data_IF_112174394080
#
_entry.id   IF_112174394080
#
_cell.length_a   1.000
_cell.length_b   1.000
_cell.length_c   1.000
_cell.angle_alpha   90.00
_cell.angle_beta   90.00
_cell.angle_gamma   90.00
#
_symmetry.space_group_name_H-M   'P 1'
#
loop_
_entity.id
_entity.type
_entity.pdbx_description
1 polymer ?
#
# COMPACT_ATOMS: atom_id res chain seq x y z
N UNK A 1 -18.26 -10.98 -14.30
CA UNK A 1 -18.03 -9.80 -15.50
C UNK A 1 -16.94 -10.32 -15.39
N UNK A 2 -16.04 -9.54 -16.57
CA UNK A 2 -14.35 -10.16 -17.27
C UNK A 2 -14.16 -9.02 -16.80
N UNK A 3 -12.72 -8.82 -16.33
CA UNK A 3 -11.52 -8.10 -16.24
C UNK A 3 -10.95 -8.13 -16.62
N UNK A 4 -9.74 -7.41 -17.17
CA UNK A 4 -8.12 -7.41 -17.12
C UNK A 4 -8.04 -6.36 -16.39
N UNK A 5 -6.46 -6.63 -15.41
CA UNK A 5 -5.63 -6.03 -14.92
C UNK A 5 -4.23 -5.67 -15.58
N UNK A 6 -3.95 -4.42 -16.24
CA UNK A 6 -2.54 -4.02 -16.88
C UNK A 6 -1.96 -3.75 -15.46
N UNK A 7 -0.57 -3.88 -15.38
CA UNK A 7 0.43 -3.77 -14.63
C UNK A 7 1.78 -3.24 -15.05
N UNK A 8 2.70 -2.68 -14.61
CA UNK A 8 3.96 -2.28 -14.63
C UNK A 8 4.73 -2.71 -13.60
N UNK A 9 3.54 -2.85 -12.28
CA UNK A 9 4.22 -2.93 -10.93
C UNK A 9 3.50 -4.67 -10.48
N UNK A 10 4.78 -5.21 -10.88
CA UNK A 10 3.98 -6.78 -10.18
C UNK A 10 5.51 -7.03 -9.82
N UNK A 11 5.46 -8.42 -8.65
CA UNK A 11 6.82 -9.17 -8.39
C UNK A 11 7.40 -9.89 -9.84
N UNK A 12 8.67 -10.02 -9.72
CA UNK A 12 9.47 -10.75 -10.80
C UNK A 12 10.79 -11.02 -10.40
N UNK A 13 11.34 -12.41 -10.54
CA UNK A 13 12.51 -12.93 -10.10
C UNK A 13 13.63 -11.65 -9.78
N UNK A 14 13.61 -10.59 -10.75
CA UNK A 14 14.55 -9.85 -10.80
C UNK A 14 14.39 -8.72 -9.55
N UNK A 15 12.96 -8.22 -9.99
CA UNK A 15 12.36 -7.52 -8.69
C UNK A 15 11.11 -8.69 -7.87
N UNK A 16 11.55 -8.76 -6.48
CA UNK A 16 10.53 -9.68 -5.44
C UNK A 16 9.66 -8.96 -5.13
N UNK A 17 10.02 -7.99 -4.74
CA UNK A 17 9.35 -6.52 -3.93
C UNK A 17 8.62 -5.84 -4.42
N UNK A 18 8.54 -5.88 -6.32
CA UNK A 18 7.66 -4.73 -6.89
C UNK A 18 6.51 -5.02 -6.73
N UNK A 19 5.80 -3.84 -6.39
CA UNK A 19 4.24 -4.24 -6.73
C UNK A 19 3.23 -5.63 -5.84
N UNK A 20 3.84 -5.82 -4.77
CA UNK A 20 3.74 -7.13 -4.03
C UNK A 20 1.81 -6.65 -3.99
N UNK A 21 1.48 -5.58 -3.79
CA UNK A 21 0.25 -4.72 -3.07
C UNK A 21 -0.54 -5.11 -4.03
N UNK A 22 -0.67 -4.87 -5.38
CA UNK A 22 -0.88 -5.22 -6.92
C UNK A 22 -1.21 -6.66 -7.00
N UNK A 23 -0.15 -7.64 -6.58
CA UNK A 23 -0.35 -9.35 -6.97
C UNK A 23 -1.52 -9.26 -5.73
N UNK A 24 -1.27 -9.05 -4.81
CA UNK A 24 -1.92 -9.56 -3.36
C UNK A 24 -3.48 -8.95 -3.83
N UNK A 25 -3.86 -7.88 -4.44
CA UNK A 25 -5.32 -7.30 -4.98
C UNK A 25 -5.32 -8.03 -5.95
N UNK A 26 -4.31 -8.63 -7.02
CA UNK A 26 -4.99 -9.38 -8.12
C UNK A 26 -5.38 -10.70 -8.07
N UNK A 27 -4.75 -11.10 -6.87
CA UNK A 27 -5.31 -12.85 -6.17
C UNK A 27 -6.23 -12.69 -5.32
N UNK A 28 -6.42 -11.75 -4.78
CA UNK A 28 -7.95 -11.45 -3.93
C UNK A 28 -9.26 -11.04 -4.73
N UNK A 29 -9.11 -10.43 -5.95
CA UNK A 29 -10.17 -10.36 -7.07
C UNK A 29 -10.26 -11.04 -7.57
N UNK A 30 -9.47 -12.50 -8.10
CA UNK A 30 -9.45 -13.85 -8.57
C UNK A 30 -10.40 -14.67 -7.64
N UNK A 31 -10.54 -14.40 -6.16
CA UNK A 31 -11.10 -15.62 -5.23
C UNK A 31 -12.77 -14.83 -5.08
N UNK A 32 -12.75 -13.76 -5.40
CA UNK A 32 -13.96 -13.02 -5.64
C UNK A 32 -15.35 -13.72 -6.48
N UNK A 33 -16.54 -14.51 -6.42
CA UNK A 33 -17.28 -15.04 -7.05
C UNK A 33 -17.75 -14.06 -8.46
N UNK A 34 -18.48 -14.65 -9.48
CA UNK A 34 -18.52 -13.98 -10.75
C UNK A 34 -17.68 -12.95 -11.56
N UNK A 35 -16.18 -12.89 -10.94
CA UNK A 35 -15.02 -12.27 -11.12
C UNK A 35 -14.69 -13.15 -12.22
N UNK A 36 -13.95 -13.06 -13.63
CA UNK A 36 -12.55 -13.49 -14.34
C UNK A 36 -11.81 -12.49 -14.53
N UNK A 37 -11.02 -12.30 -13.48
CA UNK A 37 -9.69 -11.61 -13.62
C UNK A 37 -8.69 -12.19 -13.97
N UNK A 38 -8.09 -11.39 -15.33
CA UNK A 38 -6.85 -11.67 -15.86
C UNK A 38 -6.04 -10.81 -15.28
N UNK A 39 -4.89 -10.68 -15.62
CA UNK A 39 -3.22 -10.11 -15.23
C UNK A 39 -2.52 -10.19 -17.10
N UNK A 40 -2.08 -8.66 -16.91
CA UNK A 40 -1.13 -8.57 -18.08
C UNK A 40 -0.01 -7.98 -16.97
N UNK A 41 0.81 -8.43 -16.91
CA UNK A 41 2.66 -7.96 -16.03
C UNK A 41 3.12 -7.47 -16.90
N UNK A 42 3.76 -6.20 -17.13
CA UNK A 42 4.91 -6.11 -17.68
C UNK A 42 6.38 -5.45 -17.03
N UNK A 43 7.70 -5.54 -17.12
CA UNK A 43 8.51 -4.92 -16.79
C UNK A 43 8.47 -3.28 -16.90
N UNK A 44 8.95 -2.61 -16.23
CA UNK A 44 8.86 -1.25 -16.04
C UNK A 44 10.66 -0.81 -16.77
N UNK A 45 10.09 0.17 -17.71
CA UNK A 45 11.30 0.44 -18.67
C UNK A 45 11.25 1.82 -19.50
N UNK A 46 11.73 2.13 -20.27
CA UNK A 46 11.55 3.36 -21.37
C UNK A 46 10.07 3.26 -21.99
N UNK A 47 9.75 4.18 -23.07
CA UNK A 47 8.31 4.37 -23.89
C UNK A 47 8.08 3.09 -24.84
N UNK A 48 9.52 2.52 -24.96
CA UNK A 48 9.57 1.17 -25.72
C UNK A 48 8.68 -0.36 -25.02
N UNK A 49 8.97 -0.16 -23.80
CA UNK A 49 8.34 -1.31 -22.96
C UNK A 49 6.76 -0.80 -23.21
N UNK A 50 6.37 -0.11 -22.97
CA UNK A 50 5.04 0.09 -23.22
C UNK A 50 4.26 0.29 -24.66
N UNK A 51 5.34 0.54 -25.76
CA UNK A 51 4.53 0.12 -27.03
C UNK A 51 4.74 -1.37 -27.55
N UNK A 52 5.69 -2.23 -26.47
CA UNK A 52 5.98 -3.73 -26.86
C UNK A 52 4.38 -4.64 -25.92
N UNK A 53 4.38 -3.82 -24.57
CA UNK A 53 3.36 -3.97 -24.38
C UNK A 53 1.75 -3.91 -24.54
N UNK A 54 1.85 -2.77 -25.61
CA UNK A 54 0.33 -2.49 -26.14
C UNK A 54 0.45 -3.31 -27.67
N UNK A 55 1.40 -3.34 -28.37
CA UNK A 55 1.01 -4.89 -29.33
C UNK A 55 0.80 -5.87 -28.46
N UNK A 56 1.83 -6.35 -27.36
CA UNK A 56 1.38 -7.84 -27.37
C UNK A 56 0.59 -7.97 -26.96
N UNK A 57 -0.82 -6.68 -25.83
CA UNK A 57 -2.30 -6.62 -25.90
C UNK A 57 -2.96 -7.01 -26.47
N UNK A 58 -2.66 -5.99 -27.74
CA UNK A 58 -3.28 -6.00 -29.16
C UNK A 58 -3.64 -7.69 -29.81
N UNK A 59 -2.56 -8.25 -29.42
CA UNK A 59 -2.29 -9.30 -30.62
C UNK A 59 -2.77 -10.26 -29.23
N UNK A 60 -2.71 -10.47 -28.34
CA UNK A 60 -3.21 -11.25 -27.36
C UNK A 60 -4.75 -11.35 -27.58
N UNK A 61 -5.22 -10.26 -27.55
CA UNK A 61 -6.83 -9.97 -27.29
C UNK A 61 -7.34 -9.85 -28.12
N UNK A 62 -7.16 -9.93 -29.80
CA UNK A 62 -7.48 -9.58 -30.89
C UNK A 62 -8.69 -10.07 -31.57
N UNK A 63 -9.08 -11.23 -31.12
CA UNK A 63 -10.15 -12.32 -31.39
C UNK A 63 -10.76 -12.87 -30.29
N UNK A 64 -10.52 -12.04 -28.77
CA UNK A 64 -10.97 -12.00 -27.47
C UNK A 64 -12.50 -11.09 -27.36
N UNK A 65 -13.40 -11.68 -26.51
CA UNK A 65 -14.56 -10.63 -26.35
C UNK A 65 -13.80 -9.99 -25.78
N UNK A 66 -15.20 -8.89 -25.75
CA UNK A 66 -14.94 -7.28 -24.58
C UNK A 66 -14.61 -7.40 -23.49
N UNK A 67 -13.29 -6.99 -23.03
CA UNK A 67 -13.81 -7.35 -21.53
C UNK A 67 -14.69 -5.90 -21.13
N UNK A 68 -15.37 -6.48 -19.96
CA UNK A 68 -16.43 -5.85 -19.50
C UNK A 68 -15.48 -4.49 -18.32
N UNK A 69 -14.27 -4.48 -17.40
CA UNK A 69 -13.79 -3.72 -17.31
C UNK A 69 -11.93 -3.83 -17.85
N UNK A 70 -11.24 -2.67 -18.17
CA UNK A 70 -9.83 -2.84 -18.02
C UNK A 70 -9.16 -1.88 -17.11
N UNK A 71 -8.54 -2.26 -16.30
CA UNK A 71 -8.39 -1.49 -14.72
C UNK A 71 -6.37 -1.71 -15.00
N UNK A 72 -6.13 -0.04 -14.85
CA UNK A 72 -4.66 -0.32 -15.59
C UNK A 72 -4.01 0.49 -14.34
N UNK A 73 -3.31 -0.15 -13.12
CA UNK A 73 -2.47 0.27 -12.02
C UNK A 73 -0.97 0.84 -12.62
N UNK A 74 -0.98 2.28 -12.06
CA UNK A 74 -0.07 3.11 -12.74
C UNK A 74 0.09 4.03 -13.99
N UNK A 75 -0.03 5.53 -13.99
CA UNK A 75 -0.94 6.40 -14.72
C UNK A 75 -0.15 5.70 -16.26
N UNK A 76 1.11 5.86 -16.37
CA UNK A 76 1.91 4.55 -18.04
C UNK A 76 0.95 4.01 -18.55
N UNK A 77 0.72 3.01 -17.16
CA UNK A 77 0.31 1.74 -17.92
C UNK A 77 -1.06 1.85 -18.49
N UNK A 78 -2.24 2.71 -18.03
CA UNK A 78 -3.26 3.20 -18.90
C UNK A 78 -2.94 3.11 -20.37
N UNK A 79 -1.77 4.21 -21.29
CA UNK A 79 -1.52 4.10 -22.33
C UNK A 79 -1.92 2.43 -23.19
N UNK A 80 -1.01 1.33 -22.77
CA UNK A 80 -0.54 0.36 -23.32
C UNK A 80 -2.26 -0.21 -22.95
N UNK A 81 -3.26 0.22 -21.97
CA UNK A 81 -4.50 -0.45 -21.87
C UNK A 81 -5.59 0.02 -22.72
N UNK A 82 -5.09 0.71 -23.49
CA UNK A 82 -6.18 1.26 -24.29
C UNK A 82 -6.12 0.32 -26.02
N UNK A 83 -5.42 -0.57 -26.01
CA UNK A 83 -4.89 -1.44 -27.17
C UNK A 83 -6.02 -2.49 -26.76
N UNK A 84 -6.66 -2.77 -25.82
CA UNK A 84 -7.77 -3.87 -25.82
C UNK A 84 -9.09 -3.16 -25.66
N UNK A 85 -10.06 -4.00 -26.05
CA UNK A 85 -11.20 -3.49 -26.13
C UNK A 85 -11.70 -3.93 -25.29
N UNK A 86 -12.44 -2.83 -24.28
CA UNK A 86 -13.29 -2.87 -23.10
C UNK A 86 -14.74 -1.80 -23.14
N UNK A 87 -15.58 -2.21 -22.23
CA UNK A 87 -16.57 -1.18 -22.26
C UNK A 87 -16.08 0.17 -20.79
N UNK A 88 -15.30 -0.49 -19.86
CA UNK A 88 -15.30 0.54 -19.17
C UNK A 88 -13.66 0.09 -18.99
N UNK A 89 -12.85 1.68 -18.60
CA UNK A 89 -11.46 1.75 -17.98
C UNK A 89 -11.49 2.33 -16.67
N UNK A 90 -10.43 2.08 -16.31
CA UNK A 90 -9.92 2.23 -14.78
C UNK A 90 -8.45 2.40 -14.51
N UNK A 91 -8.42 3.63 -14.34
CA UNK A 91 -7.00 3.56 -13.77
C UNK A 91 -6.67 4.02 -12.29
N UNK A 92 -5.46 3.25 -11.31
CA UNK A 92 -5.41 3.54 -9.70
C UNK A 92 -4.25 4.11 -10.30
N UNK A 93 -3.88 5.29 -9.97
CA UNK A 93 -2.82 6.71 -9.59
C UNK A 93 -1.99 5.51 -7.88
N UNK A 94 -0.78 5.84 -8.25
CA UNK A 94 0.62 5.45 -7.09
C UNK A 94 1.34 6.37 -6.53
N UNK A 95 0.63 7.37 -7.05
CA UNK A 95 1.87 8.54 -6.86
C UNK A 95 2.71 9.26 -7.39
N UNK A 96 4.19 8.28 -7.60
CA UNK A 96 4.74 8.84 -9.09
C UNK A 96 4.35 8.55 -9.97
N UNK A 97 3.07 8.68 -10.74
CA UNK A 97 2.00 8.93 -11.51
C UNK A 97 1.79 10.53 -11.80
N UNK A 98 2.10 11.20 -10.78
CA UNK A 98 1.91 12.98 -10.48
C UNK A 98 2.88 13.31 -9.81
N UNK A 99 3.77 13.16 -9.06
CA UNK A 99 4.47 13.89 -8.65
C UNK A 99 5.85 13.23 -9.06
N UNK A 100 5.98 12.72 -10.54
CA UNK A 100 7.39 12.54 -10.79
C UNK A 100 7.33 13.61 -12.61
N UNK A 101 8.06 13.96 -12.40
CA UNK A 101 7.80 15.44 -13.31
C UNK A 101 7.83 15.05 -15.02
N UNK A 102 8.31 13.80 -15.50
CA UNK A 102 8.48 13.14 -16.61
C UNK A 102 6.89 12.40 -16.79
N UNK A 103 6.38 11.98 -15.60
CA UNK A 103 5.10 10.83 -15.73
C UNK A 103 3.97 11.40 -15.82
N UNK A 104 3.83 13.12 -14.76
CA UNK A 104 2.73 13.50 -14.67
C UNK A 104 2.14 14.41 -15.54
N UNK A 105 2.91 14.45 -17.19
CA UNK A 105 1.97 15.17 -18.66
C UNK A 105 1.79 13.83 -18.87
N UNK A 106 2.25 13.33 -19.40
CA UNK A 106 2.01 11.53 -20.22
C UNK A 106 0.90 10.93 -19.26
N UNK A 107 0.43 10.95 -18.12
CA UNK A 107 -0.58 10.25 -17.14
C UNK A 107 -1.93 11.34 -17.48
N UNK A 108 -1.49 12.87 -17.01
CA UNK A 108 -3.04 13.28 -17.12
C UNK A 108 -3.19 13.58 -18.56
N UNK A 109 -2.29 13.35 -19.34
CA UNK A 109 -2.91 13.14 -20.78
C UNK A 109 -3.76 11.89 -21.03
N UNK A 110 -3.53 11.08 -20.33
CA UNK A 110 -4.45 9.04 -20.49
C UNK A 110 -5.96 9.98 -20.06
N UNK A 111 -5.71 10.65 -18.32
CA UNK A 111 -7.04 10.65 -17.80
C UNK A 111 -8.34 10.43 -18.01
N UNK A 112 -8.52 11.39 -19.35
CA UNK A 112 -10.01 12.02 -19.85
C UNK A 112 -10.39 10.58 -20.94
N UNK A 113 -9.38 9.56 -21.28
CA UNK A 113 -9.96 8.29 -21.89
C UNK A 113 -10.21 7.28 -20.82
N UNK A 114 -10.33 7.31 -19.46
CA UNK A 114 -10.75 6.41 -18.31
C UNK A 114 -12.16 6.68 -18.19
N UNK A 115 -13.35 5.54 -17.58
CA UNK A 115 -14.11 6.36 -17.05
C UNK A 115 -13.91 6.30 -15.22
N UNK A 116 -13.09 5.47 -14.99
CA UNK A 116 -12.68 6.06 -13.27
C UNK A 116 -11.50 6.08 -13.38
N UNK A 117 -10.84 7.17 -12.56
CA UNK A 117 -9.59 7.37 -11.76
C UNK A 117 -9.78 7.19 -10.66
N UNK A 118 -8.70 6.21 -9.93
CA UNK A 118 -8.69 5.68 -8.94
C UNK A 118 -7.48 6.31 -8.10
N UNK A 119 -6.89 6.76 -6.86
CA UNK A 119 -6.16 6.64 -5.74
C UNK A 119 -6.31 5.91 -4.81
N UNK A 120 -5.35 5.92 -3.66
CA UNK A 120 -5.28 5.26 -2.35
C UNK A 120 -5.24 6.11 -1.27
N UNK A 121 -5.58 7.47 -1.41
CA UNK A 121 -5.93 8.23 -0.09
C UNK A 121 -6.95 9.44 -0.82
N UNK A 122 -7.38 10.12 0.32
CA UNK A 122 -8.18 11.37 0.02
C UNK A 122 -7.05 12.62 -0.84
N UNK A 123 -6.21 12.57 0.19
CA UNK A 123 -5.37 13.39 0.16
C UNK A 123 -4.25 13.33 -0.97
N UNK A 124 -4.54 12.14 -1.50
CA UNK A 124 -3.83 12.10 -3.18
C UNK A 124 -4.86 12.27 -3.96
N UNK A 125 -6.13 11.76 -3.90
CA UNK A 125 -6.97 12.32 -4.78
C UNK A 125 -7.26 13.89 -5.28
N UNK A 126 -7.01 14.92 -4.05
CA UNK A 126 -7.04 15.87 -4.27
C UNK A 126 -6.05 16.81 -4.88
N UNK A 127 -4.67 15.62 -5.66
CA UNK A 127 -3.73 16.42 -6.42
C UNK A 127 -4.12 15.48 -7.69
N UNK A 128 -5.02 14.87 -7.95
CA UNK A 128 -5.42 14.55 -9.53
C UNK A 128 -5.96 15.89 -9.73
N UNK A 129 -5.78 16.01 -11.44
CA UNK A 129 -5.83 16.87 -11.98
C UNK A 129 -7.79 17.36 -12.57
N UNK A 130 -8.46 17.85 -12.19
CA UNK A 130 -9.92 18.07 -12.63
C UNK A 130 -10.47 17.75 -13.97
N UNK A 131 -9.76 18.84 -14.34
CA UNK A 131 -9.61 19.14 -16.27
C UNK A 131 -9.65 17.33 -16.75
N UNK A 132 -10.50 16.75 -16.89
CA UNK A 132 -10.06 15.18 -17.47
C UNK A 132 -10.34 14.11 -16.49
N UNK A 133 -11.50 13.54 -15.66
CA UNK A 133 -11.84 13.11 -14.93
C UNK A 133 -13.58 12.90 -15.75
N UNK A 134 -13.60 12.04 -16.14
CA UNK A 134 -15.33 11.83 -16.21
C UNK A 134 -16.13 11.57 -15.05
N UNK A 135 -15.79 11.07 -13.82
CA UNK A 135 -16.07 10.94 -12.30
C UNK A 135 -15.72 11.55 -11.30
N UNK A 136 -15.58 11.62 -10.37
CA UNK A 136 -15.25 12.43 -9.01
C UNK A 136 -14.02 11.43 -8.63
N UNK A 137 -12.78 11.32 -8.41
CA UNK A 137 -11.65 10.53 -8.14
C UNK A 137 -12.25 9.35 -7.19
N UNK A 138 -12.16 8.40 -7.27
CA UNK A 138 -12.30 7.08 -6.25
C UNK A 138 -11.08 7.24 -5.60
N UNK A 139 -11.45 6.07 -4.41
CA UNK A 139 -10.70 6.07 -3.29
C UNK A 139 -10.51 4.57 -3.00
N UNK A 140 -9.40 3.86 -3.77
CA UNK A 140 -9.20 2.71 -3.79
C UNK A 140 -8.11 2.52 -3.12
N UNK A 141 -7.78 2.24 -1.88
CA UNK A 141 -6.86 1.74 -0.96
C UNK A 141 -5.74 0.70 -1.24
N UNK A 142 -4.57 0.67 -1.09
CA UNK A 142 -3.84 -0.89 -1.26
C UNK A 142 -3.96 -1.18 -0.12
N UNK A 143 -4.51 -2.69 -0.21
CA UNK A 143 -4.39 -4.03 0.34
C UNK A 143 -3.30 -4.23 1.14
N UNK A 144 -2.86 -5.02 2.38
CA UNK A 144 -2.01 -5.64 2.61
C UNK A 144 -2.25 -7.23 2.63
N UNK A 145 -1.15 -8.43 2.69
CA UNK A 145 -1.62 -9.42 2.79
C UNK A 145 -1.40 -9.59 4.67
N UNK A 146 -2.84 -10.16 5.13
CA UNK A 146 -2.99 -10.37 6.56
C UNK A 146 -2.63 -11.83 7.09
N UNK A 147 -2.82 -12.21 6.20
CA UNK A 147 -2.00 -14.27 6.55
C UNK A 147 -0.34 -14.03 6.56
N UNK A 148 0.12 -13.73 5.82
CA UNK A 148 1.46 -13.22 5.87
C UNK A 148 2.26 -12.23 6.62
N UNK A 149 1.69 -11.05 7.19
CA UNK A 149 1.71 -10.43 8.14
C UNK A 149 0.97 -10.39 9.35
N UNK A 150 1.36 -11.28 10.18
CA UNK A 150 0.74 -11.81 10.94
C UNK A 150 1.69 -11.77 12.86
N UNK A 151 1.46 -11.59 13.96
CA UNK A 151 1.87 -11.43 15.10
C UNK A 151 2.35 -12.77 15.49
N UNK A 152 3.81 -12.69 15.49
CA UNK A 152 5.11 -14.13 15.75
C UNK A 152 5.41 -13.42 16.95
N UNK A 153 5.99 -15.01 17.37
CA UNK A 153 7.03 -14.94 18.68
C UNK A 153 8.38 -14.05 18.04
N UNK A 154 8.68 -13.03 19.41
CA UNK A 154 10.02 -11.93 18.39
C UNK A 154 11.05 -12.72 19.24
N UNK A 155 10.73 -13.92 20.18
CA UNK A 155 12.00 -14.51 19.58
C UNK A 155 12.71 -15.62 18.57
N UNK A 156 11.32 -16.04 18.69
CA UNK A 156 11.59 -17.08 17.13
C UNK A 156 11.69 -16.21 15.81
N UNK A 157 11.04 -15.21 16.07
CA UNK A 157 11.38 -14.02 14.56
C UNK A 157 13.09 -13.60 14.89
N UNK A 158 13.30 -13.50 16.03
CA UNK A 158 15.16 -12.55 16.32
C UNK A 158 16.28 -13.80 16.00
N UNK A 159 15.82 -15.54 16.23
CA UNK A 159 16.33 -16.49 16.17
C UNK A 159 16.69 -16.69 14.44
N UNK A 160 15.31 -16.61 13.95
CA UNK A 160 15.30 -16.85 12.64
C UNK A 160 15.93 -16.06 11.86
N UNK A 161 16.70 -15.03 12.35
CA UNK A 161 17.28 -13.66 11.90
C UNK A 161 18.58 -13.62 11.93
N UNK A 162 18.95 -14.36 12.95
CA UNK A 162 20.74 -14.26 13.62
C UNK A 162 20.58 -13.23 14.42
N UNK A 163 19.31 -12.28 15.14
CA UNK A 163 19.74 -10.78 16.17
C UNK A 163 19.80 -11.84 17.42
N UNK A 164 20.13 -11.11 18.46
CA UNK A 164 20.29 -11.41 19.69
C UNK A 164 19.17 -10.93 20.48
N UNK A 165 18.00 -12.16 21.14
CA UNK A 165 17.09 -12.17 21.88
C UNK A 165 16.82 -10.92 22.46
N UNK A 166 18.38 -10.86 23.42
CA UNK A 166 17.73 -9.51 24.39
C UNK A 166 17.97 -7.92 23.95
N UNK A 167 18.70 -8.10 22.57
CA UNK A 167 18.83 -6.87 21.60
C UNK A 167 17.28 -5.91 21.35
N UNK A 168 18.07 -4.11 21.58
CA UNK A 168 16.79 -3.39 21.67
C UNK A 168 16.56 -3.00 20.06
N UNK A 169 15.85 -3.47 19.32
CA UNK A 169 15.74 -2.88 17.51
C UNK A 169 14.65 -1.93 17.20
N UNK A 170 15.14 -1.19 16.40
CA UNK A 170 13.78 -0.48 16.02
C UNK A 170 14.08 -0.63 14.11
N UNK A 171 12.71 -0.72 13.65
CA UNK A 171 13.03 -1.28 12.27
C UNK A 171 12.45 0.13 11.15
N UNK A 172 13.18 0.73 10.33
CA UNK A 172 12.91 1.36 9.35
C UNK A 172 12.86 0.81 7.62
N UNK A 173 11.35 0.61 7.87
CA UNK A 173 11.13 -0.80 7.19
C UNK A 173 10.78 0.11 5.62
N UNK A 174 12.04 0.59 5.12
CA UNK A 174 12.49 1.27 3.64
C UNK A 174 14.07 1.10 3.22
N UNK A 175 14.28 1.10 1.66
CA UNK A 175 15.71 1.05 1.65
C UNK A 175 15.91 2.62 2.32
N UNK A 176 17.45 2.26 2.91
CA UNK A 176 17.76 3.88 3.42
C UNK A 176 18.46 4.71 2.30
N UNK A 177 18.26 4.22 1.23
CA UNK A 177 19.33 5.28 0.27
C UNK A 177 18.08 5.73 -0.48
N UNK A 178 16.10 5.76 -0.09
CA UNK A 178 15.44 6.72 -0.46
C UNK A 178 15.39 8.40 0.27
N UNK A 179 16.37 9.35 -0.17
CA UNK A 179 15.70 10.57 1.22
C UNK A 179 14.54 11.06 1.74
N UNK A 180 13.23 10.81 0.22
CA UNK A 180 11.97 10.81 0.99
C UNK A 180 11.52 10.29 2.23
N UNK A 181 12.37 9.05 2.34
CA UNK A 181 11.89 8.10 3.78
C UNK A 181 12.21 8.54 4.63
N UNK A 182 13.39 9.45 4.97
CA UNK A 182 14.11 10.07 5.77
C UNK A 182 14.84 8.97 6.70
N UNK A 183 15.88 8.17 6.41
CA UNK A 183 16.19 7.17 6.98
C UNK A 183 17.50 8.11 8.12
N UNK A 184 17.86 9.38 7.76
CA UNK A 184 18.74 9.99 8.55
C UNK A 184 17.78 10.51 9.95
N UNK A 185 16.41 10.40 10.25
CA UNK A 185 15.56 10.64 11.29
C UNK A 185 15.52 9.11 11.95
N UNK A 186 15.43 8.38 11.55
CA UNK A 186 15.35 7.19 11.98
C UNK A 186 16.64 6.45 12.57
N UNK A 187 17.85 7.16 11.74
CA UNK A 187 19.06 6.60 13.05
C UNK A 187 19.28 7.22 13.98
N UNK A 188 18.84 8.40 14.17
CA UNK A 188 18.91 10.28 15.22
C UNK A 188 18.14 9.77 16.49
N UNK A 189 17.13 8.80 15.99
CA UNK A 189 15.77 8.32 16.83
C UNK A 189 16.66 7.04 17.59
N UNK A 190 16.83 5.65 16.88
CA UNK A 190 17.30 4.87 17.59
C UNK A 190 18.71 5.04 18.02
N UNK A 191 19.81 5.84 17.85
CA UNK A 191 20.95 6.15 18.56
C UNK A 191 20.69 6.95 19.73
N UNK A 192 19.78 8.03 19.74
CA UNK A 192 19.42 8.35 20.96
C UNK A 192 18.55 7.66 22.00
N UNK A 193 18.28 6.71 21.78
CA UNK A 193 17.49 5.51 22.58
C UNK A 193 18.28 4.42 22.52
N UNK A 194 19.58 4.44 22.39
CA UNK A 194 20.42 3.11 22.69
C UNK A 194 19.78 1.76 21.93
N UNK A 195 19.24 2.06 20.71
CA UNK A 195 18.34 1.26 20.15
C UNK A 195 19.73 0.46 18.52
N UNK A 196 19.48 -0.66 18.24
CA UNK A 196 19.97 -0.88 16.40
C UNK A 196 18.83 -0.67 16.10
N UNK A 197 19.37 0.02 14.67
CA UNK A 197 18.20 0.09 14.01
C UNK A 197 18.55 -0.85 12.35
N UNK A 198 17.26 -1.28 12.19
CA UNK A 198 17.04 -2.81 11.37
C UNK A 198 16.99 -1.93 10.27
N UNK A 199 16.85 -2.46 8.99
CA UNK A 199 16.60 -1.77 7.39
C UNK A 199 15.61 -2.91 6.68
N UNK A 200 14.96 -2.99 5.66
CA UNK A 200 15.08 -3.40 4.44
C UNK A 200 15.28 -3.13 3.41
N UNK A 201 16.32 -2.50 2.77
CA UNK A 201 16.74 -1.68 1.65
C UNK A 201 16.66 -3.21 0.85
N UNK A 202 17.30 -4.37 1.26
CA UNK A 202 18.09 -5.65 0.27
C UNK A 202 17.64 -6.50 0.67
N UNK A 203 15.98 -7.26 1.70
CA UNK A 203 15.43 -7.91 2.33
C UNK A 203 14.68 -8.74 1.43
N UNK A 204 14.64 -10.09 1.41
CA UNK A 204 13.80 -10.95 0.64
C UNK A 204 12.35 -10.71 1.09
N UNK A 205 11.57 -10.26 0.33
CA UNK A 205 9.97 -10.07 0.72
C UNK A 205 9.32 -11.17 1.66
N UNK A 206 10.05 -12.77 1.73
CA UNK A 206 9.38 -13.02 2.27
C UNK A 206 9.62 -13.17 3.65
N UNK A 207 11.01 -12.62 4.46
CA UNK A 207 12.34 -12.52 5.65
C UNK A 207 11.15 -11.03 6.03
N UNK A 208 10.56 -10.16 5.40
CA UNK A 208 10.24 -9.25 5.83
C UNK A 208 9.13 -9.12 7.13
N UNK A 209 8.02 -10.16 7.30
CA UNK A 209 7.06 -10.50 8.22
C UNK A 209 8.38 -10.60 9.27
N UNK A 210 9.33 -11.47 9.49
CA UNK A 210 10.15 -11.86 10.62
C UNK A 210 10.67 -10.31 11.21
N UNK A 211 11.44 -9.38 10.18
CA UNK A 211 11.67 -8.41 10.32
C UNK A 211 11.01 -7.49 11.23
N UNK A 212 9.87 -7.10 10.80
CA UNK A 212 8.53 -6.56 11.61
C UNK A 212 8.23 -7.46 12.71
N UNK A 213 8.32 -8.51 12.90
CA UNK A 213 7.68 -9.13 14.43
C UNK A 213 9.64 -8.97 15.82
N UNK A 214 10.53 -8.92 14.79
CA UNK A 214 11.65 -9.38 15.63
C UNK A 214 12.10 -7.90 15.70
N UNK A 215 11.42 -6.58 15.51
CA UNK A 215 11.66 -4.98 16.05
C UNK A 215 10.49 -4.78 17.52
N UNK A 216 11.62 -3.81 18.22
CA UNK A 216 10.68 -3.31 19.83
C UNK A 216 9.41 -2.55 19.27
N UNK A 217 9.63 -1.35 17.65
CA UNK A 217 8.64 -0.68 17.29
C UNK A 217 9.19 -0.55 15.72
N UNK A 218 8.08 -0.25 14.49
CA UNK A 218 8.63 0.30 13.09
C UNK A 218 8.87 1.69 12.95
N UNK A 219 9.49 2.28 12.65
CA UNK A 219 9.74 3.81 12.16
C UNK A 219 9.74 4.13 10.78
N UNK A 220 8.65 5.09 11.00
CA UNK A 220 8.36 5.45 9.58
C UNK A 220 7.82 7.08 9.53
N UNK A 221 9.74 7.90 9.29
CA UNK A 221 9.76 9.52 9.31
C UNK A 221 9.48 9.75 8.01
N UNK A 222 9.13 9.17 6.97
CA UNK A 222 9.29 9.58 5.94
C UNK A 222 8.35 11.46 5.62
N UNK A 223 9.09 12.04 4.52
CA UNK A 223 8.39 13.07 4.28
C UNK A 223 7.15 13.12 3.60
N UNK A 224 6.95 12.30 3.17
CA UNK A 224 6.40 12.02 1.71
C UNK A 224 5.72 10.31 1.48
N UNK A 225 4.62 9.68 1.79
CA UNK A 225 3.79 8.57 1.39
C UNK A 225 2.83 9.35 0.61
N UNK A 226 2.57 8.03 -0.34
CA UNK A 226 1.22 7.67 -0.79
C UNK A 226 0.11 7.62 -0.19
N UNK A 227 0.60 5.85 -0.04
CA UNK A 227 -0.17 5.39 1.30
C UNK A 227 0.27 4.95 2.68
N UNK A 228 1.49 3.95 2.50
CA UNK A 228 2.08 3.57 3.80
C UNK A 228 1.90 2.64 4.21
N UNK A 229 2.38 1.54 3.06
CA UNK A 229 1.58 -0.33 3.02
C UNK A 229 2.69 -0.51 4.66
N UNK A 230 3.69 -0.28 4.79
CA UNK A 230 4.56 -0.12 6.03
C UNK A 230 3.67 -0.38 7.63
N UNK A 231 3.14 0.80 7.67
CA UNK A 231 2.80 1.17 8.53
C UNK A 231 1.89 -0.23 9.15
N UNK A 232 0.78 -0.24 7.84
CA UNK A 232 -0.23 -1.38 8.10
C UNK A 232 0.44 -2.77 8.33
N UNK A 233 1.35 -3.23 7.78
CA UNK A 233 1.94 -4.51 7.79
C UNK A 233 2.67 -4.65 9.13
N UNK A 234 3.20 -3.28 9.72
CA UNK A 234 3.24 -3.17 11.23
C UNK A 234 1.83 -3.57 12.07
N UNK A 235 1.06 -2.58 12.07
CA UNK A 235 -0.04 -2.63 12.67
C UNK A 235 -0.69 -4.45 12.60
N UNK A 236 -0.77 -5.54 11.38
CA UNK A 236 -1.31 -6.46 11.39
C UNK A 236 -0.70 -7.38 12.25
N UNK A 237 1.56 -7.51 11.97
CA UNK A 237 1.86 -8.08 13.49
C UNK A 237 1.43 -7.37 14.59
N UNK A 238 0.84 -6.37 15.15
CA UNK A 238 0.38 -6.29 16.13
C UNK A 238 1.84 -5.34 16.96
N UNK A 239 2.87 -4.83 16.21
CA UNK A 239 3.89 -4.38 16.69
C UNK A 239 3.57 -2.50 16.80
N UNK A 240 4.17 -2.12 17.25
CA UNK A 240 4.07 -0.56 17.74
C UNK A 240 4.66 0.31 16.57
N UNK A 241 3.91 1.25 16.13
CA UNK A 241 4.46 2.36 15.24
C UNK A 241 4.44 3.32 15.33
N UNK A 242 5.63 4.03 14.74
CA UNK A 242 5.64 5.39 15.16
C UNK A 242 5.86 6.36 13.76
N UNK A 243 5.14 7.08 13.43
CA UNK A 243 5.31 7.50 12.01
C UNK A 243 4.70 9.14 12.12
N UNK A 244 5.10 9.90 10.73
CA UNK A 244 5.00 11.20 10.48
C UNK A 244 3.56 11.23 9.93
N UNK A 245 2.73 12.06 9.71
CA UNK A 245 0.96 12.09 9.43
C UNK A 245 1.18 12.20 7.77
N UNK A 246 1.46 11.57 6.81
CA UNK A 246 1.55 10.95 5.47
C UNK A 246 1.19 9.63 5.21
N UNK A 247 0.94 9.77 3.95
CA UNK A 247 -0.13 8.90 3.35
C UNK A 247 -1.59 9.01 4.22
N UNK A 248 -1.90 7.10 4.65
CA UNK A 248 -2.65 6.79 5.47
C UNK A 248 -2.51 6.56 6.59
N UNK A 249 -1.13 7.56 7.46
CA UNK A 249 -0.72 6.97 8.62
C UNK A 249 -1.82 7.16 9.56
N UNK A 250 -2.11 8.54 9.50
CA UNK A 250 -3.06 9.43 10.59
C UNK A 250 -3.98 8.26 10.83
N UNK A 251 -4.85 7.82 9.43
CA UNK A 251 -5.64 6.90 9.89
C UNK A 251 -5.57 5.71 10.00
N UNK A 252 -4.59 5.14 10.07
CA UNK A 252 -4.45 4.31 10.64
C UNK A 252 -3.52 3.72 12.30
N UNK A 253 -3.28 4.79 12.45
CA UNK A 253 -3.24 4.50 13.57
C UNK A 253 -3.84 5.40 14.59
N UNK A 254 -4.74 6.02 14.26
CA UNK A 254 -5.94 6.94 15.25
C UNK A 254 -6.49 5.71 16.10
N UNK A 255 -6.63 6.06 17.74
CA UNK A 255 -6.62 5.58 18.80
C UNK A 255 -6.16 4.45 18.86
N UNK A 256 -5.13 4.16 18.58
CA UNK A 256 -4.37 2.63 18.86
C UNK A 256 -3.29 3.31 20.07
N UNK A 257 -3.49 2.62 21.32
CA UNK A 257 -2.94 3.53 22.71
C UNK A 257 -0.83 2.38 21.90
N UNK A 258 -0.08 3.20 22.78
CA UNK A 258 1.40 2.66 21.87
C UNK A 258 1.57 2.74 20.68
N UNK A 259 0.85 3.69 20.04
CA UNK A 259 1.62 4.31 18.77
C UNK A 259 1.88 5.82 18.53
N UNK A 260 2.52 6.21 17.69
CA UNK A 260 2.18 7.80 17.61
C UNK A 260 2.42 8.15 16.25
N UNK A 261 1.44 9.49 15.77
CA UNK A 261 1.53 10.41 14.81
C UNK A 261 1.82 11.47 14.35
N UNK A 262 2.45 11.73 14.49
CA UNK A 262 3.05 13.30 14.53
C UNK A 262 4.41 13.82 13.68
N UNK A 263 4.34 15.49 13.70
CA UNK A 263 5.32 15.64 12.90
C UNK A 263 7.02 15.31 13.72
N UNK A 264 8.01 15.76 12.72
CA UNK A 264 9.34 14.78 13.30
C UNK A 264 9.54 15.85 14.62
N UNK A 265 9.62 14.98 15.61
CA UNK A 265 10.03 15.52 16.90
C UNK A 265 10.85 14.71 17.88
N UNK A 266 12.20 14.42 18.14
CA UNK A 266 13.32 13.71 18.33
C UNK A 266 12.77 13.52 19.66
N UNK A 267 12.17 13.95 20.76
CA UNK A 267 11.99 13.93 22.44
C UNK A 267 10.49 12.95 22.14
N UNK A 268 9.92 13.66 21.64
CA UNK A 268 8.56 13.65 22.11
C UNK A 268 8.57 12.09 20.65
N UNK A 269 9.12 11.54 19.81
CA UNK A 269 9.20 10.35 19.49
C UNK A 269 10.15 9.52 20.09
N UNK A 270 11.02 10.09 20.81
CA UNK A 270 11.85 8.93 21.69
C UNK A 270 11.48 8.63 23.24
N UNK A 271 10.25 9.40 23.87
CA UNK A 271 9.43 9.56 24.80
C UNK A 271 8.38 8.44 24.52
N UNK A 272 7.62 8.01 23.41
CA UNK A 272 6.96 6.91 22.88
C UNK A 272 7.48 5.64 22.67
N UNK A 273 8.65 6.09 22.01
CA UNK A 273 9.52 4.96 22.15
C UNK A 273 10.54 4.14 23.25
N UNK A 274 10.54 4.63 24.03
CA UNK A 274 11.37 4.18 25.65
C UNK A 274 10.35 2.73 26.09
N UNK A 275 9.37 3.19 25.84
CA UNK A 275 8.71 2.03 26.89
C UNK A 275 8.31 0.89 26.04
N UNK A 276 8.59 1.26 24.76
CA UNK A 276 8.72 -0.50 23.89
C UNK A 276 9.74 -1.11 23.82
N UNK A 277 10.99 -0.25 24.23
CA UNK A 277 12.46 -0.56 24.29
C UNK A 277 12.54 -1.85 25.52
N UNK A 278 11.80 -1.12 26.36
CA UNK A 278 12.18 -1.57 27.70
C UNK A 278 11.02 -2.82 28.09
N UNK A 279 10.09 -2.90 27.30
CA UNK A 279 9.45 -4.19 27.35
C UNK A 279 10.09 -5.24 26.29
N UNK A 280 10.22 -6.62 26.46
CA UNK A 280 10.80 -7.73 26.61
C UNK A 280 9.47 -8.02 24.64
N UNK A 281 8.65 -7.87 24.68
CA UNK A 281 7.16 -8.05 23.73
C UNK A 281 6.36 -6.90 23.56
N UNK A 282 6.94 -5.85 23.24
CA UNK A 282 5.89 -4.90 23.49
C UNK A 282 5.11 -5.03 22.02
N UNK A 283 3.73 -5.35 22.29
CA UNK A 283 2.80 -5.07 21.10
C UNK A 283 1.40 -4.01 21.31
N UNK A 284 0.83 -3.92 20.47
CA UNK A 284 -0.25 -2.98 20.32
C UNK A 284 -1.80 -3.50 19.74
N UNK A 285 -2.45 -3.28 19.58
CA UNK A 285 -3.90 -3.71 19.38
C UNK A 285 -4.17 -3.29 18.28
N UNK A 286 -3.16 -3.13 17.04
CA UNK A 286 -3.03 -2.85 15.67
C UNK A 286 -3.45 -3.72 14.63
N UNK A 287 -3.66 -4.69 14.75
CA UNK A 287 -4.43 -5.81 13.83
C UNK A 287 -5.68 -5.68 13.45
N UNK A 288 -6.49 -5.44 14.32
CA UNK A 288 -8.31 -5.62 13.98
C UNK A 288 -8.08 -3.72 13.14
N UNK A 289 -7.30 -2.88 13.06
CA UNK A 289 -7.01 -1.96 11.74
C UNK A 289 -6.75 -2.54 10.84
N UNK A 290 -5.63 -3.58 10.90
CA UNK A 290 -5.16 -4.02 9.80
C UNK A 290 -5.79 -4.65 8.65
N UNK A 291 -6.80 -5.29 9.41
CA UNK A 291 -7.82 -6.48 8.72
C UNK A 291 -8.73 -5.14 8.43
N UNK A 292 -9.52 -4.52 8.08
CA UNK A 292 -10.13 -3.64 7.74
C UNK A 292 -9.75 -3.13 6.47
N UNK A 293 -8.13 -2.89 6.28
CA UNK A 293 -6.81 -2.76 4.97
C UNK A 293 -6.91 -3.84 4.56
N UNK A 294 -7.01 -5.44 4.56
CA UNK A 294 -6.50 -6.53 4.11
C UNK A 294 -6.79 -6.45 2.46
N UNK A 295 -6.11 -7.38 1.88
CA UNK A 295 -6.26 -7.57 0.38
C UNK A 295 -7.57 -7.53 -0.38
N UNK A 296 -8.07 -8.16 0.77
CA UNK A 296 -9.66 -9.41 0.36
C UNK A 296 -10.46 -8.09 0.93
N UNK A 297 -10.50 -7.30 1.67
CA UNK A 297 -11.33 -6.31 1.76
C UNK A 297 -11.60 -5.07 0.71
N UNK A 298 -10.06 -4.94 0.68
CA UNK A 298 -10.06 -4.01 -0.23
C UNK A 298 -10.24 -4.26 -1.76
N UNK A 299 -9.85 -5.32 -2.23
CA UNK A 299 -10.55 -6.11 -3.24
C UNK A 299 -12.15 -6.11 -3.33
N UNK A 300 -12.66 -5.89 -2.28
CA UNK A 300 -14.13 -6.18 -2.54
C UNK A 300 -14.53 -5.14 -2.82
N UNK A 301 -13.99 -3.47 -2.41
CA UNK A 301 -14.80 -2.59 -2.78
C UNK A 301 -14.10 -2.03 -4.61
N UNK A 302 -12.89 -2.34 -4.85
CA UNK A 302 -12.85 -2.40 -6.34
C UNK A 302 -13.55 -2.99 -7.14
N UNK A 303 -13.95 -4.06 -6.80
CA UNK A 303 -15.33 -4.93 -7.16
C UNK A 303 -16.13 -4.37 -7.15
N UNK A 304 -17.07 -3.61 -6.12
CA UNK A 304 -17.73 -2.42 -6.08
C UNK A 304 -18.04 -1.80 -7.37
N UNK A 305 -16.58 -1.02 -7.65
CA UNK A 305 -16.15 0.22 -7.77
C UNK A 305 -16.98 -0.13 -9.65
N UNK A 306 -15.94 -1.45 -10.29
CA UNK A 306 -16.25 -2.22 -11.15
C UNK A 306 -17.58 -2.76 -11.57
N UNK A 307 -18.35 -3.20 -10.33
CA UNK A 307 -19.94 -3.44 -10.62
C UNK A 307 -20.64 -2.30 -11.22
N UNK A 308 -20.22 -1.10 -10.32
CA UNK A 308 -21.18 0.42 -10.43
C UNK A 308 -20.68 0.44 -11.73
N UNK A 309 -19.97 0.59 -12.26
CA UNK A 309 -19.70 1.66 -13.36
C UNK A 309 -20.27 0.51 -14.49
N UNK A 310 -20.30 -1.07 -14.54
CA UNK A 310 -21.23 -1.54 -15.98
C UNK A 310 -22.82 -1.84 -15.58
N UNK A 311 -23.26 -1.53 -14.18
CA UNK A 311 -24.37 -1.00 -13.77
C UNK A 311 -24.98 -0.24 -14.20
N UNK A 312 -24.68 1.37 -14.15
CA UNK A 312 -24.59 2.36 -14.73
C UNK A 312 -25.42 3.34 -13.82
N UNK A 313 -25.51 2.78 -12.67
CA UNK A 313 -26.37 3.14 -11.46
C UNK A 313 -25.32 4.39 -10.70
N UNK A 314 -25.89 5.32 -9.43
CA UNK A 314 -25.39 5.97 -8.72
C UNK A 314 -24.12 5.93 -8.76
N UNK A 315 -22.73 6.56 -8.03
CA UNK A 315 -21.49 6.22 -7.90
C UNK A 315 -21.89 5.51 -6.11
N UNK A 316 -21.18 4.67 -6.02
CA UNK A 316 -20.84 3.80 -4.64
C UNK A 316 -20.53 5.23 -3.47
N UNK A 317 -20.74 5.61 -2.45
CA UNK A 317 -20.43 6.50 -1.75
C UNK A 317 -18.74 6.70 -1.52
N UNK A 318 -18.13 7.80 -2.10
CA UNK A 318 -16.82 8.34 -2.01
C UNK A 318 -16.41 7.79 -0.82
N UNK A 319 -15.24 7.10 -0.66
CA UNK A 319 -14.59 6.20 0.53
C UNK A 319 -14.33 7.04 1.62
N UNK A 320 -15.43 6.61 3.11
CA UNK A 320 -15.17 6.51 4.06
C UNK A 320 -14.15 5.84 4.26
N UNK A 321 -12.95 6.19 5.17
CA UNK A 321 -12.12 5.37 6.20
C UNK A 321 -13.25 4.32 6.42
N UNK A 322 -12.57 2.49 6.75
CA UNK A 322 -13.14 2.28 7.61
C UNK A 322 -12.75 2.07 8.83
N UNK A 323 -14.08 2.20 9.15
CA UNK A 323 -14.77 2.07 10.69
C UNK A 323 -14.22 1.53 11.93
N UNK A 324 -13.03 1.63 12.52
CA UNK A 324 -12.81 0.77 13.58
C UNK A 324 -13.95 -0.51 14.46
N UNK A 325 -13.75 -1.22 14.00
CA UNK A 325 -14.58 -1.96 14.98
C UNK A 325 -15.20 -1.85 15.79
N UNK A 326 -16.83 -1.59 16.29
CA UNK A 326 -16.88 -1.05 17.52
C UNK A 326 -16.59 -1.53 18.80
N UNK A 327 -15.68 -2.15 18.85
CA UNK A 327 -14.79 -3.05 20.53
C UNK A 327 -13.71 -2.23 20.53
N UNK A 328 -13.53 -1.38 19.25
CA UNK A 328 -12.31 -0.54 19.82
C UNK A 328 -12.37 0.81 20.42
N UNK A 329 -13.88 0.93 20.64
CA UNK A 329 -14.26 2.49 20.58
C UNK A 329 -14.78 2.35 22.42
N UNK A 330 -14.80 0.76 23.32
CA UNK A 330 -15.09 0.87 24.52
C UNK A 330 -13.84 0.77 25.52
N UNK A 331 -12.82 1.04 25.51
CA UNK A 331 -11.52 1.01 25.75
C UNK A 331 -11.42 2.50 26.67
N UNK A 332 -12.30 2.93 27.06
CA UNK A 332 -12.09 3.83 28.58
C UNK A 332 -11.76 3.28 29.83
N UNK A 333 -10.72 3.47 30.25
CA UNK A 333 -10.34 2.43 31.77
C UNK A 333 -11.60 3.29 32.69
N UNK A 334 -11.69 2.04 33.60
CA UNK A 334 -12.60 2.42 34.86
C UNK A 334 -11.60 3.23 35.78
N UNK A 335 -12.53 4.28 36.50
CA UNK A 335 -11.85 5.21 37.46
C UNK A 335 -11.42 4.76 38.39
#
# INVERSE_FOLDING_TARGET
>A
MRALVVTNMYPSAARPALGSFVRDQVQALQRIDGLDVQLHAFAPGGPRSYARAARHLRRRYAAAETFDVVHAHFGLTAWPSLAVAARHRVVTLHGNDLYHPRSRPITTAVLGRMDLVATPTAGFAAKVPGAGTRHAVAILPCGIDVERFRPMDRGAARERLGLDPAGRYVLFPYDPARPVKRADRARELARSAGAELLTLGSVEPELVPYWVNAANAVICPADWETFGLACLEALACDVPVLARPTGAHEEALRGIAGTHCGEWDLAAWRAVLEPHLAAPDPRVQGRARALAFSAGALAERVAVAWRWLAAEGPPPPLYSPPEAPPELSRGAPPS
#
